data_IF_324353288054
#
_entry.id   IF_324353288054
#
_cell.length_a   1.000
_cell.length_b   1.000
_cell.length_c   1.000
_cell.angle_alpha   90.00
_cell.angle_beta   90.00
_cell.angle_gamma   90.00
#
_symmetry.space_group_name_H-M   'P 1'
#
loop_
_entity.id
_entity.type
_entity.pdbx_description
1 polymer ?
#
# COMPACT_ATOMS: atom_id res chain seq x y z
N UNK A 1 -36.45 2.31 35.00
CA UNK A 1 -35.25 3.27 35.46
C UNK A 1 -33.99 2.05 34.64
N UNK A 2 -33.57 2.15 33.29
CA UNK A 2 -32.54 1.95 32.96
C UNK A 2 -31.13 2.46 32.48
N UNK A 3 -30.27 2.45 33.50
CA UNK A 3 -28.45 3.11 33.30
C UNK A 3 -27.97 2.93 31.83
N UNK A 4 -28.02 3.97 31.20
CA UNK A 4 -27.22 3.69 29.70
C UNK A 4 -25.31 4.21 30.67
N UNK A 5 -24.84 2.77 29.43
CA UNK A 5 -23.54 2.87 30.18
C UNK A 5 -22.74 3.54 28.87
N UNK A 6 -22.22 5.32 28.65
CA UNK A 6 -21.91 5.86 28.65
C UNK A 6 -19.89 5.10 28.53
N UNK A 7 -19.87 4.08 27.86
CA UNK A 7 -18.53 3.81 27.77
C UNK A 7 -17.22 4.60 27.37
N UNK A 8 -16.74 5.48 28.25
CA UNK A 8 -15.63 6.29 28.39
C UNK A 8 -14.64 6.04 27.64
N UNK A 9 -14.25 6.88 26.56
CA UNK A 9 -13.20 6.33 25.96
C UNK A 9 -11.84 7.02 25.85
N UNK A 10 -11.08 6.07 26.81
CA UNK A 10 -9.59 6.84 27.52
C UNK A 10 -8.88 6.39 26.82
N UNK A 11 -8.35 8.15 26.41
CA UNK A 11 -7.36 8.18 25.33
C UNK A 11 -6.23 7.93 26.59
N UNK A 12 -5.82 6.57 26.14
CA UNK A 12 -4.31 6.57 26.06
C UNK A 12 -3.20 7.19 25.58
N UNK A 13 -2.85 7.95 25.76
CA UNK A 13 -1.49 8.98 25.21
C UNK A 13 -0.81 7.86 25.57
N UNK A 14 0.05 7.03 24.80
CA UNK A 14 1.55 6.19 25.10
C UNK A 14 2.39 6.96 24.51
N UNK A 15 2.80 7.87 25.22
CA UNK A 15 4.38 8.50 24.98
C UNK A 15 5.30 7.16 24.97
N UNK A 16 5.73 6.91 24.29
CA UNK A 16 7.71 6.83 24.15
C UNK A 16 7.99 5.78 23.12
N UNK A 17 9.52 6.80 22.39
CA UNK A 17 10.63 6.59 22.08
C UNK A 17 10.63 5.14 21.15
N UNK A 18 10.16 5.59 19.76
CA UNK A 18 11.01 5.55 18.42
C UNK A 18 11.39 6.03 17.38
N UNK A 19 10.52 7.11 16.95
CA UNK A 19 10.45 8.38 16.47
C UNK A 19 11.32 9.56 17.09
N UNK A 20 11.91 9.55 18.51
CA UNK A 20 12.57 10.82 18.73
C UNK A 20 13.98 11.29 18.28
N UNK A 21 14.51 12.01 17.82
CA UNK A 21 15.15 12.84 17.15
C UNK A 21 15.29 13.96 18.75
N UNK A 22 16.04 14.06 19.17
CA UNK A 22 15.64 14.81 19.99
C UNK A 22 16.46 16.09 20.11
N UNK A 23 15.87 17.33 19.65
CA UNK A 23 16.33 18.56 19.58
C UNK A 23 15.85 19.49 20.48
N UNK A 24 15.95 20.08 21.73
CA UNK A 24 15.23 20.71 22.63
C UNK A 24 15.04 22.28 21.72
N UNK A 25 13.60 21.82 21.63
CA UNK A 25 12.76 23.40 21.00
C UNK A 25 12.53 24.44 22.17
N UNK A 26 12.90 24.98 22.28
CA UNK A 26 12.56 26.14 23.38
C UNK A 26 10.85 26.80 23.02
N UNK A 27 10.51 27.36 24.25
CA UNK A 27 9.40 27.43 24.02
C UNK A 27 8.67 28.53 23.29
N UNK A 28 8.62 28.44 21.89
CA UNK A 28 7.63 29.53 21.36
C UNK A 28 6.92 30.26 21.41
N UNK A 29 6.82 31.59 21.68
CA UNK A 29 5.27 32.26 21.48
C UNK A 29 4.47 32.15 20.60
N UNK A 30 3.41 33.24 20.85
CA UNK A 30 1.89 33.05 20.02
C UNK A 30 2.03 34.03 19.02
N UNK A 31 2.73 33.57 18.07
CA UNK A 31 3.03 34.43 16.94
C UNK A 31 2.59 33.89 15.63
N UNK A 32 1.86 35.31 15.03
CA UNK A 32 0.94 34.73 13.29
C UNK A 32 1.86 34.98 12.74
N UNK A 33 2.59 33.94 12.12
CA UNK A 33 3.24 34.47 10.66
C UNK A 33 4.56 33.03 10.55
N UNK A 34 4.49 32.87 9.37
CA UNK A 34 5.64 31.77 8.89
C UNK A 34 6.02 30.65 9.42
N UNK A 35 5.97 29.31 8.80
CA UNK A 35 7.13 27.88 9.20
C UNK A 35 8.16 28.57 8.13
N UNK A 36 8.96 28.62 8.29
CA UNK A 36 10.23 28.72 7.80
C UNK A 36 11.35 27.65 8.28
N UNK A 37 11.37 27.70 9.40
CA UNK A 37 11.74 26.36 9.67
C UNK A 37 10.63 25.63 11.12
N UNK A 38 9.81 24.49 11.96
CA UNK A 38 9.18 24.97 12.74
C UNK A 38 8.43 23.58 12.88
N UNK A 39 7.66 23.62 13.64
CA UNK A 39 6.60 22.47 13.51
C UNK A 39 5.66 22.75 12.60
N UNK A 40 5.11 21.69 11.80
CA UNK A 40 4.17 21.85 10.70
C UNK A 40 2.92 20.56 11.08
N UNK A 41 1.39 21.10 10.74
CA UNK A 41 0.50 19.86 10.32
C UNK A 41 -0.20 19.81 9.09
N UNK A 42 -0.32 19.02 9.06
CA UNK A 42 -0.74 18.30 7.14
C UNK A 42 -1.97 17.25 7.40
N UNK A 43 -3.21 17.65 6.99
CA UNK A 43 -4.13 17.02 6.77
C UNK A 43 -4.04 15.66 5.76
N UNK A 44 -4.76 14.08 6.23
CA UNK A 44 -4.69 13.25 5.33
C UNK A 44 -5.79 12.50 5.02
N UNK A 45 -6.02 12.20 3.49
CA UNK A 45 -6.81 10.69 4.22
C UNK A 45 -6.67 9.91 3.64
N UNK A 46 -6.47 8.75 4.26
CA UNK A 46 -6.24 7.17 4.46
C UNK A 46 -7.10 6.49 3.47
N UNK A 47 -7.05 6.12 2.11
CA UNK A 47 -8.22 5.43 1.52
C UNK A 47 -7.66 4.06 1.40
N UNK A 48 -8.83 2.92 2.35
CA UNK A 48 -8.72 1.54 1.84
C UNK A 48 -9.14 1.23 0.73
N UNK A 49 -8.28 0.21 0.21
CA UNK A 49 -8.68 -0.47 -0.92
C UNK A 49 -10.09 -1.59 -1.04
N UNK A 50 -10.62 -1.68 -1.81
CA UNK A 50 -11.92 -2.34 -1.98
C UNK A 50 -11.68 -3.95 -2.25
N UNK A 51 -11.79 -4.90 -2.37
CA UNK A 51 -11.17 -6.41 -2.00
C UNK A 51 -11.78 -6.13 -3.94
N UNK A 52 -11.00 -6.77 -4.63
CA UNK A 52 -11.63 -7.06 -6.37
C UNK A 52 -12.03 -8.54 -6.40
N UNK A 53 -13.14 -8.86 -6.97
CA UNK A 53 -13.55 -9.63 -7.56
C UNK A 53 -13.43 -10.74 -8.27
N UNK A 54 -13.30 -12.12 -8.32
CA UNK A 54 -12.94 -13.21 -8.96
C UNK A 54 -13.07 -12.97 -10.82
N UNK A 55 -12.09 -12.71 -11.04
CA UNK A 55 -12.23 -13.20 -12.62
C UNK A 55 -12.39 -14.08 -13.42
N UNK A 56 -13.04 -14.58 -13.15
CA UNK A 56 -14.46 -15.60 -14.15
C UNK A 56 -15.03 -15.52 -14.63
N UNK A 57 -14.73 -14.64 -16.01
CA UNK A 57 -14.94 -14.23 -17.05
C UNK A 57 -16.11 -13.37 -16.93
N UNK A 58 -15.32 -12.08 -17.48
CA UNK A 58 -16.64 -10.73 -17.44
C UNK A 58 -16.58 -9.74 -16.48
N UNK A 59 -16.53 -8.72 -16.54
CA UNK A 59 -17.09 -7.80 -14.92
C UNK A 59 -16.03 -7.80 -13.75
N UNK A 60 -14.98 -6.83 -14.00
CA UNK A 60 -14.36 -6.60 -12.40
C UNK A 60 -15.51 -5.80 -11.36
N UNK A 61 -16.42 -6.93 -10.45
CA UNK A 61 -17.26 -6.68 -9.57
C UNK A 61 -15.81 -6.32 -8.53
N UNK A 62 -16.16 -5.07 -7.74
CA UNK A 62 -15.20 -5.12 -6.44
C UNK A 62 -16.35 -5.88 -5.00
N UNK A 63 -15.53 -6.44 -4.78
CA UNK A 63 -16.73 -6.92 -3.51
C UNK A 63 -16.40 -6.93 -2.40
N UNK A 64 -16.89 -6.51 -0.99
CA UNK A 64 -16.06 -5.98 0.33
C UNK A 64 -15.52 -7.43 0.65
N UNK A 65 -13.95 -7.31 0.96
CA UNK A 65 -13.39 -8.05 1.95
C UNK A 65 -14.50 -8.21 3.16
N UNK A 66 -13.52 -9.41 4.39
CA UNK A 66 -14.15 -9.30 5.38
C UNK A 66 -13.97 -7.84 6.66
N UNK A 67 -14.60 -8.30 7.26
CA UNK A 67 -14.17 -6.99 8.69
C UNK A 67 -12.46 -7.15 9.01
N UNK A 68 -12.08 -7.98 9.10
CA UNK A 68 -10.64 -8.06 9.49
C UNK A 68 -9.64 -7.74 8.67
N UNK A 69 -10.02 -8.26 7.41
CA UNK A 69 -9.23 -7.44 5.86
C UNK A 69 -9.14 -6.52 5.95
N UNK A 70 -9.95 -5.44 6.80
CA UNK A 70 -9.52 -3.77 6.80
C UNK A 70 -9.62 -3.17 8.12
N UNK A 71 -9.03 -3.96 8.94
CA UNK A 71 -8.90 -3.89 10.46
C UNK A 71 -7.60 -2.93 10.12
N UNK A 72 -7.39 -1.50 10.95
CA UNK A 72 -5.91 -1.12 10.89
C UNK A 72 -6.31 -0.65 12.52
N UNK A 73 -5.00 -1.48 13.16
CA UNK A 73 -4.54 -1.12 14.36
C UNK A 73 -3.39 -0.05 14.84
N UNK A 74 -2.31 -0.36 13.46
CA UNK A 74 -1.67 1.12 14.01
C UNK A 74 -1.20 1.71 12.34
N UNK A 75 -0.97 2.85 12.38
CA UNK A 75 -0.04 3.54 11.37
C UNK A 75 0.78 4.50 11.43
N UNK A 76 1.49 4.16 10.89
CA UNK A 76 2.99 4.75 10.70
C UNK A 76 3.11 6.03 9.14
N UNK A 77 3.21 7.10 9.88
CA UNK A 77 3.66 8.33 8.33
C UNK A 77 5.05 8.26 8.49
N UNK A 78 5.57 8.26 6.93
CA UNK A 78 7.23 8.04 6.96
C UNK A 78 7.22 9.77 5.72
N UNK A 79 8.30 10.54 6.27
CA UNK A 79 8.64 11.57 5.02
C UNK A 79 9.69 11.06 4.64
N UNK A 80 9.49 11.58 3.45
CA UNK A 80 10.69 11.73 1.89
C UNK A 80 10.90 13.19 1.71
N UNK A 81 12.26 13.69 1.84
CA UNK A 81 12.49 15.06 0.88
C UNK A 81 12.97 15.02 -0.53
N UNK A 82 12.61 15.71 -1.20
CA UNK A 82 12.72 15.68 -2.90
C UNK A 82 14.17 16.65 -2.50
N UNK A 83 15.29 16.25 -3.14
CA UNK A 83 16.50 16.44 -3.59
C UNK A 83 16.80 17.71 -4.42
N UNK A 84 17.30 18.81 -4.31
CA UNK A 84 17.98 19.98 -5.50
C UNK A 84 18.18 19.25 -6.84
N UNK A 85 18.87 17.73 -6.59
CA UNK A 85 19.50 16.77 -7.79
C UNK A 85 18.66 15.67 -8.15
N UNK A 86 17.45 14.92 -7.45
CA UNK A 86 16.70 14.01 -7.63
C UNK A 86 15.97 14.09 -8.89
N UNK A 87 16.12 13.38 -9.98
CA UNK A 87 15.52 13.01 -10.92
C UNK A 87 14.34 12.15 -11.10
N UNK A 88 14.62 11.34 -10.07
CA UNK A 88 13.65 10.02 -9.75
C UNK A 88 12.64 9.70 -8.56
N UNK A 89 12.05 9.39 -7.99
CA UNK A 89 11.52 9.00 -6.60
C UNK A 89 11.63 8.59 -5.73
N UNK A 90 12.64 7.24 -6.34
CA UNK A 90 14.04 6.41 -5.66
C UNK A 90 15.01 7.16 -4.76
N UNK A 91 15.36 8.12 -5.35
CA UNK A 91 16.35 9.07 -5.22
C UNK A 91 15.70 10.14 -3.40
N UNK A 92 14.99 10.42 -3.45
CA UNK A 92 13.96 10.84 -2.47
C UNK A 92 14.58 10.49 -1.28
N UNK A 93 14.54 10.94 -0.17
CA UNK A 93 15.54 10.96 1.15
C UNK A 93 14.97 10.87 2.39
N UNK A 94 14.57 9.99 3.19
CA UNK A 94 13.84 10.08 4.25
C UNK A 94 14.23 10.71 4.87
N UNK A 95 13.80 11.42 6.19
CA UNK A 95 13.50 12.88 6.73
C UNK A 95 13.22 12.30 8.66
N UNK A 96 12.04 11.92 8.24
CA UNK A 96 11.37 12.10 9.43
C UNK A 96 9.84 10.43 9.52
N UNK A 97 9.78 10.53 11.11
CA UNK A 97 8.61 9.51 10.90
C UNK A 97 7.38 10.33 11.93
N UNK A 98 6.37 9.98 11.74
CA UNK A 98 5.04 10.09 12.82
C UNK A 98 4.11 9.21 13.34
N UNK A 99 3.88 8.85 14.30
CA UNK A 99 2.97 7.83 14.80
C UNK A 99 1.45 8.53 14.86
N UNK A 100 0.84 7.62 13.90
CA UNK A 100 -0.38 8.47 13.87
C UNK A 100 -1.73 8.26 14.44
N UNK A 101 -1.60 7.10 15.51
CA UNK A 101 -2.39 6.62 16.78
C UNK A 101 -3.38 5.69 16.34
N UNK A 102 -4.58 5.77 16.38
CA UNK A 102 -5.57 5.30 16.33
C UNK A 102 -6.56 5.69 14.74
N UNK A 103 -6.55 5.38 14.32
CA UNK A 103 -7.02 6.07 12.45
C UNK A 103 -8.71 5.67 12.51
N UNK A 104 -9.55 5.26 13.66
CA UNK A 104 -10.96 5.25 14.19
C UNK A 104 -11.23 6.72 14.26
N UNK A 105 -12.77 7.07 13.13
CA UNK A 105 -13.32 6.18 12.78
C UNK A 105 -13.23 6.09 11.22
N UNK A 106 -12.72 4.92 11.03
CA UNK A 106 -13.51 4.56 9.59
C UNK A 106 -15.01 5.01 9.12
N UNK A 107 -14.54 5.78 7.89
CA UNK A 107 -15.94 5.92 6.87
C UNK A 107 -15.93 5.51 5.31
N UNK A 108 -17.06 4.72 5.31
CA UNK A 108 -17.85 4.39 3.78
C UNK A 108 -17.73 5.65 2.94
N UNK A 109 -16.50 5.86 1.92
CA UNK A 109 -16.07 6.48 0.72
C UNK A 109 -17.22 6.17 -0.36
N UNK A 110 -18.05 7.44 -0.76
CA UNK A 110 -18.42 6.79 -2.23
C UNK A 110 -17.25 7.02 -3.41
N UNK A 111 -16.35 6.01 -3.29
CA UNK A 111 -15.60 6.06 -4.58
C UNK A 111 -15.09 4.91 -5.03
N UNK A 112 -15.53 4.45 -6.38
CA UNK A 112 -15.26 3.01 -6.82
C UNK A 112 -13.92 2.79 -6.48
N UNK A 113 -13.45 1.93 -5.87
CA UNK A 113 -12.26 1.17 -5.81
C UNK A 113 -11.94 1.43 -4.04
N UNK A 114 -12.00 1.92 -3.71
CA UNK A 114 -12.46 2.78 -2.16
C UNK A 114 -13.48 1.92 -1.18
N UNK A 115 -13.11 1.12 -0.43
CA UNK A 115 -14.02 1.15 0.72
C UNK A 115 -14.29 1.59 1.86
N UNK A 116 -13.10 1.99 2.57
CA UNK A 116 -13.56 3.11 3.86
C UNK A 116 -12.41 3.79 3.88
N UNK A 117 -12.42 5.02 4.35
CA UNK A 117 -11.16 6.22 4.18
C UNK A 117 -11.48 6.91 5.67
N UNK A 118 -10.57 6.82 5.62
CA UNK A 118 -10.13 8.48 7.55
C UNK A 118 -9.57 9.42 6.86
N UNK A 119 -9.81 10.30 8.13
CA UNK A 119 -9.60 11.96 7.86
C UNK A 119 -8.15 11.59 9.05
N UNK A 120 -6.63 12.22 8.69
CA UNK A 120 -6.00 12.35 9.85
C UNK A 120 -5.29 13.53 9.83
N UNK A 121 -4.44 14.18 10.89
CA UNK A 121 -3.62 15.22 11.10
C UNK A 121 -2.45 14.53 12.17
N UNK A 122 -1.79 14.92 11.29
CA UNK A 122 -0.20 14.51 11.63
C UNK A 122 0.82 15.68 12.19
N UNK A 123 1.84 16.02 13.06
CA UNK A 123 2.57 17.25 13.22
C UNK A 123 3.74 16.29 12.69
N UNK A 124 4.42 17.56 12.02
CA UNK A 124 6.23 17.12 11.07
C UNK A 124 7.03 18.04 11.69
N UNK A 125 8.13 17.46 12.32
CA UNK A 125 8.57 18.01 13.07
C UNK A 125 9.91 19.01 12.51
N UNK A 126 10.39 18.45 11.44
CA UNK A 126 11.26 18.64 9.87
C UNK A 126 10.78 18.67 8.72
N UNK A 127 9.32 19.09 8.47
CA UNK A 127 9.29 20.05 7.18
C UNK A 127 8.89 21.09 7.53
N UNK A 128 9.06 22.20 6.53
CA UNK A 128 8.51 22.90 6.13
C UNK A 128 8.11 23.63 4.25
N UNK A 129 7.52 24.91 4.25
CA UNK A 129 6.97 24.88 2.95
C UNK A 129 7.57 25.22 1.63
N UNK A 130 9.21 25.48 1.80
CA UNK A 130 10.32 26.01 0.67
C UNK A 130 10.58 24.68 0.16
N UNK A 131 11.03 23.26 1.02
CA UNK A 131 11.30 22.51 0.48
C UNK A 131 10.21 21.47 -0.17
N UNK A 132 10.42 20.42 -0.89
CA UNK A 132 9.43 19.37 -1.88
C UNK A 132 9.21 18.26 -0.51
N UNK A 133 8.52 18.00 0.26
CA UNK A 133 8.31 16.35 0.83
C UNK A 133 6.82 15.74 0.04
N UNK A 134 7.26 14.57 0.27
CA UNK A 134 6.47 13.36 0.17
C UNK A 134 5.97 12.68 1.47
N UNK A 135 4.66 12.24 1.46
CA UNK A 135 4.18 11.08 2.46
C UNK A 135 3.83 9.85 2.04
N UNK A 136 4.25 8.64 2.84
CA UNK A 136 4.30 7.18 2.86
C UNK A 136 3.37 6.87 3.86
N UNK A 137 2.61 6.08 4.05
CA UNK A 137 2.14 5.66 4.98
C UNK A 137 1.97 3.92 5.24
N UNK A 138 2.31 3.50 6.27
CA UNK A 138 2.62 2.77 6.99
C UNK A 138 1.19 1.86 7.93
N UNK A 139 0.48 0.92 7.66
CA UNK A 139 -0.48 0.21 7.81
C UNK A 139 -0.31 -1.07 8.92
N UNK A 140 -0.79 -0.96 10.09
CA UNK A 140 -0.21 -2.60 10.54
C UNK A 140 1.14 -2.77 10.56
N UNK A 141 1.53 -2.00 10.52
CA UNK A 141 3.57 -2.58 10.51
C UNK A 141 3.44 -2.83 11.68
N UNK A 142 3.43 -2.57 12.62
CA UNK A 142 3.55 -2.82 14.48
C UNK A 142 4.86 -2.00 15.35
N UNK A 143 4.89 -2.14 16.37
CA UNK A 143 6.05 -1.64 17.04
C UNK A 143 7.59 -2.22 17.05
N UNK A 144 8.34 -1.49 16.90
CA UNK A 144 9.80 -1.98 16.71
C UNK A 144 9.89 -3.25 16.82
N UNK A 145 9.55 -3.83 18.01
CA UNK A 145 10.31 -5.43 18.19
C UNK A 145 9.33 -6.70 17.40
N UNK A 146 7.73 -6.18 16.87
CA UNK A 146 7.10 -6.72 16.02
C UNK A 146 6.85 -5.96 14.52
N UNK A 147 7.97 -5.43 14.33
CA UNK A 147 7.62 -4.43 13.15
C UNK A 147 7.87 -5.92 11.92
N UNK A 148 6.87 -5.45 10.99
CA UNK A 148 6.79 -5.81 9.37
C UNK A 148 7.65 -5.65 8.69
N UNK A 149 7.66 -4.34 8.71
CA UNK A 149 9.10 -3.59 7.91
C UNK A 149 9.90 -2.99 9.05
N UNK A 150 11.29 -3.08 8.84
CA UNK A 150 12.53 -2.18 9.22
C UNK A 150 12.14 -0.70 8.62
N UNK A 151 11.63 0.42 9.62
CA UNK A 151 11.94 1.66 9.10
C UNK A 151 13.33 2.07 8.63
N UNK A 152 12.95 3.01 7.82
CA UNK A 152 14.29 3.84 7.33
C UNK A 152 14.95 4.66 7.77
N UNK A 153 16.11 4.49 7.65
CA UNK A 153 17.05 5.69 8.61
C UNK A 153 17.19 6.98 7.70
N UNK A 154 17.81 8.06 8.74
CA UNK A 154 18.02 9.42 8.05
C UNK A 154 18.76 9.37 7.32
N UNK A 155 17.90 10.22 5.92
CA UNK A 155 19.17 10.51 4.77
C UNK A 155 19.13 9.20 3.99
N UNK A 156 18.51 7.95 4.19
CA UNK A 156 18.39 6.59 3.42
C UNK A 156 17.51 7.08 2.32
N UNK A 157 17.91 7.03 1.35
CA UNK A 157 16.90 6.94 -0.14
C UNK A 157 15.62 5.90 -0.62
N UNK A 158 14.47 6.27 -0.52
CA UNK A 158 13.49 5.34 -0.65
C UNK A 158 13.82 3.66 -1.96
N UNK A 159 14.45 4.38 -2.67
CA UNK A 159 14.96 2.93 -3.34
C UNK A 159 15.82 1.87 -2.67
N UNK A 160 17.13 2.82 -2.10
CA UNK A 160 17.54 1.92 -1.03
C UNK A 160 16.79 1.08 -0.10
N UNK A 161 15.86 1.59 0.79
CA UNK A 161 15.28 1.37 1.69
C UNK A 161 14.50 0.47 1.16
N UNK A 162 13.41 0.74 -0.08
CA UNK A 162 12.73 -0.47 -0.66
C UNK A 162 13.39 -1.93 -0.99
N UNK A 163 14.75 -1.65 -1.47
CA UNK A 163 15.06 -2.64 -2.48
C UNK A 163 15.93 -3.55 -1.04
N UNK A 164 16.97 -3.07 -0.15
CA UNK A 164 17.69 -3.33 0.78
C UNK A 164 16.10 -4.20 2.58
N UNK A 165 15.51 -3.38 3.19
CA UNK A 165 14.68 -4.10 3.51
C UNK A 165 13.62 -4.94 3.33
N UNK A 166 14.11 -5.70 2.58
CA UNK A 166 12.97 -6.79 2.64
C UNK A 166 12.80 -8.04 3.58
N UNK A 167 11.49 -8.13 3.28
CA UNK A 167 10.75 -8.67 4.69
C UNK A 167 10.43 -9.93 4.28
N UNK A 168 10.19 -11.10 5.43
CA UNK A 168 8.96 -12.57 5.25
C UNK A 168 8.11 -11.89 5.97
N UNK A 169 7.92 -11.10 6.97
CA UNK A 169 5.98 -10.78 7.98
C UNK A 169 5.55 -10.49 7.56
N UNK A 170 4.95 -10.39 6.16
CA UNK A 170 3.74 -9.78 5.83
C UNK A 170 2.37 -11.32 6.15
N UNK A 171 2.78 -12.59 6.09
CA UNK A 171 1.84 -13.96 6.23
C UNK A 171 1.66 -13.79 7.97
N UNK A 172 2.41 -12.80 8.94
CA UNK A 172 2.14 -12.87 10.14
C UNK A 172 0.79 -12.41 10.26
N UNK A 173 -0.07 -12.69 11.05
CA UNK A 173 -1.41 -12.24 11.14
C UNK A 173 -1.31 -11.87 12.37
N UNK A 174 -0.40 -11.30 13.03
CA UNK A 174 -0.08 -10.52 13.96
C UNK A 174 -0.42 -9.51 13.82
N UNK A 175 -0.99 -8.28 14.22
CA UNK A 175 -1.11 -7.05 14.02
C UNK A 175 -1.65 -6.57 12.98
N UNK A 176 -2.76 -7.51 12.34
CA UNK A 176 -3.82 -7.37 10.96
C UNK A 176 -3.01 -7.15 10.07
N UNK A 177 -3.53 -7.18 8.80
CA UNK A 177 -2.68 -6.82 7.29
C UNK A 177 -2.12 -6.00 7.22
N UNK A 178 -0.72 -6.11 6.78
CA UNK A 178 0.24 -4.63 6.42
C UNK A 178 -0.33 -4.29 4.98
N UNK A 179 -0.58 -2.84 4.84
CA UNK A 179 -0.83 -1.89 3.94
C UNK A 179 0.18 -0.75 3.80
N UNK A 180 0.19 -0.49 2.62
CA UNK A 180 1.22 1.00 2.70
C UNK A 180 0.58 1.67 0.74
N UNK A 181 0.88 2.97 0.52
CA UNK A 181 0.78 3.32 -0.25
C UNK A 181 0.37 2.58 -1.59
N UNK A 182 0.10 2.74 -2.42
CA UNK A 182 0.06 2.03 -3.87
C UNK A 182 1.02 3.02 -4.52
N UNK A 183 1.23 2.19 -5.76
CA UNK A 183 1.80 2.71 -6.63
C UNK A 183 0.97 3.37 -7.87
N UNK A 184 0.47 4.33 -8.30
CA UNK A 184 -0.35 4.98 -8.95
C UNK A 184 0.12 5.50 -10.03
N UNK A 185 -0.32 5.40 -11.52
CA UNK A 185 -0.59 5.85 -12.41
C UNK A 185 -0.73 6.84 -13.19
N UNK A 186 -0.50 7.96 -13.90
CA UNK A 186 -0.97 9.25 -14.26
C UNK A 186 0.13 9.63 -15.21
N UNK A 187 -0.51 9.99 -16.22
CA UNK A 187 0.09 10.63 -17.38
C UNK A 187 1.43 9.48 -17.69
N UNK A 188 0.88 8.39 -18.34
CA UNK A 188 2.25 7.15 -18.30
C UNK A 188 3.51 7.40 -17.50
N UNK A 189 3.47 7.70 -16.01
CA UNK A 189 4.20 7.88 -15.19
C UNK A 189 3.35 6.82 -13.94
N UNK A 190 4.01 6.15 -13.09
CA UNK A 190 4.17 5.76 -11.73
C UNK A 190 4.90 6.19 -10.51
N UNK A 191 3.98 6.71 -9.80
CA UNK A 191 4.56 7.50 -8.21
C UNK A 191 4.00 6.65 -7.12
N UNK A 192 4.94 6.39 -6.26
CA UNK A 192 4.41 5.57 -4.61
C UNK A 192 3.94 6.88 -3.30
N UNK A 193 4.85 7.82 -3.63
CA UNK A 193 5.11 9.15 -2.18
C UNK A 193 4.41 9.92 -3.12
N UNK A 194 3.34 10.17 -2.21
CA UNK A 194 2.15 11.35 -1.83
C UNK A 194 2.57 13.09 -1.75
N UNK A 195 2.97 14.06 -3.20
CA UNK A 195 3.13 14.68 -1.87
C UNK A 195 2.94 15.65 -1.22
N UNK A 196 3.02 16.27 -0.24
CA UNK A 196 2.84 17.06 0.85
C UNK A 196 2.42 18.63 0.48
N UNK A 197 1.51 19.38 0.02
CA UNK A 197 1.03 20.47 -0.64
C UNK A 197 1.87 21.41 0.09
N UNK A 198 3.12 22.19 -0.06
CA UNK A 198 3.45 23.37 0.93
C UNK A 198 2.36 24.02 1.59
N UNK A 199 1.39 24.85 0.41
CA UNK A 199 0.72 25.59 1.30
C UNK A 199 -0.44 24.69 2.17
N UNK A 200 -0.74 23.31 2.21
CA UNK A 200 -1.62 22.81 3.01
C UNK A 200 -0.92 22.07 4.39
N UNK A 201 0.43 22.53 4.95
CA UNK A 201 1.08 22.75 6.12
C UNK A 201 0.26 23.90 6.59
N UNK A 202 0.13 23.80 7.80
CA UNK A 202 -0.21 24.25 8.80
C UNK A 202 0.21 24.81 10.25
N UNK A 203 0.15 26.00 10.69
CA UNK A 203 1.08 26.16 12.20
C UNK A 203 0.24 24.84 13.27
N UNK A 204 -1.37 25.00 13.48
CA UNK A 204 -1.94 24.15 14.49
C UNK A 204 -2.81 23.26 14.12
N UNK A 205 -2.40 21.97 14.62
CA UNK A 205 -3.61 20.98 14.11
C UNK A 205 -4.99 21.17 13.85
N UNK A 206 -5.88 21.81 14.45
CA UNK A 206 -6.89 22.38 14.74
C UNK A 206 -7.08 22.96 13.14
N UNK A 207 -6.50 24.27 12.78
CA UNK A 207 -6.47 24.48 11.12
C UNK A 207 -6.18 23.37 10.08
N UNK A 208 -5.28 22.53 10.23
CA UNK A 208 -4.84 21.01 9.30
C UNK A 208 -5.92 20.50 9.26
N UNK A 209 -6.80 20.20 10.58
CA UNK A 209 -7.96 19.30 10.28
C UNK A 209 -9.10 19.71 10.08
N UNK A 210 -9.49 21.44 10.04
CA UNK A 210 -10.41 21.56 9.25
C UNK A 210 -10.43 22.17 8.07
N UNK A 211 -8.73 21.85 7.62
CA UNK A 211 -8.44 22.22 5.66
C UNK A 211 -8.87 20.69 4.98
N UNK A 212 -9.11 20.59 3.60
CA UNK A 212 -9.21 19.51 2.63
C UNK A 212 -7.81 18.63 2.96
N UNK A 213 -8.02 17.25 2.95
CA UNK A 213 -6.81 16.28 3.24
C UNK A 213 -5.91 15.83 1.64
N UNK A 214 -4.95 15.33 1.88
CA UNK A 214 -4.44 15.37 0.72
C UNK A 214 -4.97 13.37 0.82
N UNK A 215 -5.27 13.25 -0.27
CA UNK A 215 -5.11 11.63 -0.22
C UNK A 215 -4.22 10.62 -0.48
N UNK A 216 -4.56 9.68 0.58
CA UNK A 216 -2.67 8.61 0.31
C UNK A 216 -4.37 7.55 0.20
N UNK A 217 -3.84 6.41 -1.25
CA UNK A 217 -4.11 5.21 -1.24
C UNK A 217 -3.48 4.35 -0.59
N UNK A 218 -4.36 3.17 -0.12
CA UNK A 218 -2.85 2.15 0.24
C UNK A 218 -3.77 1.08 -0.31
N UNK A 219 -2.75 -0.01 -0.30
CA UNK A 219 -3.00 -1.59 -1.06
C UNK A 219 -2.02 -2.59 0.03
N UNK A 220 -2.50 -3.75 0.08
CA UNK A 220 -2.54 -4.79 0.91
C UNK A 220 -1.12 -5.35 0.94
N UNK A 221 -0.23 -5.90 1.55
CA UNK A 221 0.76 -6.55 0.94
C UNK A 221 0.72 -8.07 0.91
N UNK A 222 -0.23 -8.82 0.70
CA UNK A 222 -0.73 -9.53 0.50
C UNK A 222 -1.85 -9.93 -0.42
N UNK A 223 -1.89 -11.22 -1.24
CA UNK A 223 -3.18 -10.76 -2.05
C UNK A 223 -3.72 -12.00 -1.60
N UNK A 224 -5.48 -11.81 -2.20
CA UNK A 224 -6.03 -13.07 -1.28
C UNK A 224 -6.94 -13.91 -2.68
N UNK A 225 -6.68 -15.13 -2.28
CA UNK A 225 -7.33 -16.29 -3.25
C UNK A 225 -8.19 -16.93 -2.24
N UNK A 226 -9.42 -16.99 -3.17
CA UNK A 226 -10.78 -17.94 -3.32
C UNK A 226 -10.75 -18.97 -3.98
N UNK A 227 -10.89 -20.31 -3.62
CA UNK A 227 -11.35 -21.49 -4.32
C UNK A 227 -12.77 -21.58 -4.72
N UNK A 228 -13.52 -21.74 -5.46
CA UNK A 228 -15.00 -21.78 -5.88
C UNK A 228 -15.40 -22.59 -4.66
N UNK A 229 -16.96 -22.76 -4.50
CA UNK A 229 -17.57 -24.04 -3.58
C UNK A 229 -17.79 -24.99 -3.91
N UNK A 230 -17.40 -25.45 -5.31
CA UNK A 230 -17.98 -26.65 -5.89
C UNK A 230 -16.36 -28.11 -5.15
N UNK A 231 -16.02 -27.63 -4.53
CA UNK A 231 -14.39 -28.61 -4.36
C UNK A 231 -14.98 -29.73 -3.74
N UNK A 232 -15.71 -29.50 -2.17
CA UNK A 232 -15.87 -30.75 -1.39
C UNK A 232 -16.99 -31.28 -2.51
N UNK A 233 -17.93 -31.47 -3.21
CA UNK A 233 -18.73 -32.07 -3.59
C UNK A 233 -17.85 -33.00 -4.62
N UNK A 234 -18.73 -34.13 -4.37
CA UNK A 234 -18.04 -35.31 -5.46
C UNK A 234 -18.90 -34.78 -7.38
N UNK A 235 -17.65 -35.17 -7.93
CA UNK A 235 -17.72 -34.99 -9.56
C UNK A 235 -17.55 -36.31 -9.69
N UNK A 236 -18.80 -36.75 -10.68
CA UNK A 236 -18.91 -37.70 -11.92
C UNK A 236 -17.42 -37.27 -13.21
N UNK A 237 -16.50 -38.28 -13.31
CA UNK A 237 -16.04 -38.03 -14.34
C UNK A 237 -17.01 -38.56 -15.60
N UNK A 238 -17.29 -37.63 -16.59
CA UNK A 238 -18.12 -37.60 -17.42
C UNK A 238 -17.52 -38.52 -19.30
N UNK A 239 -16.15 -37.85 -18.99
CA UNK A 239 -15.56 -38.30 -20.35
C UNK A 239 -14.10 -39.50 -20.03
N UNK A 240 -13.85 -39.94 -21.33
CA UNK A 240 -12.44 -40.55 -21.22
C UNK A 240 -12.41 -41.85 -20.74
N UNK A 241 -10.62 -42.18 -20.28
CA UNK A 241 -10.10 -43.22 -19.70
C UNK A 241 -10.87 -43.91 -18.06
N UNK A 242 -11.47 -42.33 -17.50
CA UNK A 242 -11.82 -42.69 -16.14
C UNK A 242 -13.43 -42.61 -16.18
N UNK A 243 -14.22 -42.71 -17.22
CA UNK A 243 -15.96 -42.43 -17.36
C UNK A 243 -16.14 -43.35 -15.70
N UNK A 244 -17.28 -42.45 -15.17
CA UNK A 244 -17.37 -42.99 -14.04
C UNK A 244 -17.04 -43.15 -13.05
N UNK A 245 -15.54 -42.83 -12.49
CA UNK A 245 -14.58 -42.45 -11.51
C UNK A 245 -15.03 -41.68 -10.84
N UNK A 246 -15.62 -41.15 -9.28
CA UNK A 246 -16.04 -40.35 -8.45
C UNK A 246 -14.69 -39.30 -7.68
N UNK A 247 -14.71 -38.47 -8.40
CA UNK A 247 -13.63 -37.13 -7.63
C UNK A 247 -14.38 -36.02 -6.41
N UNK A 248 -13.23 -35.77 -5.16
CA UNK A 248 -13.70 -35.42 -4.18
C UNK A 248 -12.34 -34.67 -4.47
N UNK A 249 -12.38 -32.89 -4.06
CA UNK A 249 -11.33 -32.34 -3.46
C UNK A 249 -11.19 -32.15 -2.00
N UNK A 250 -10.17 -33.06 -1.01
CA UNK A 250 -10.57 -32.78 0.00
C UNK A 250 -9.78 -31.66 0.92
N UNK A 251 -8.55 -31.47 0.44
CA UNK A 251 -8.02 -30.14 0.59
C UNK A 251 -7.33 -29.67 -0.37
N UNK A 252 -7.12 -28.27 -0.12
CA UNK A 252 -5.85 -27.58 -1.20
C UNK A 252 -4.93 -26.66 -0.51
N UNK A 253 -3.93 -26.80 -1.56
CA UNK A 253 -2.86 -25.79 -0.53
C UNK A 253 -2.39 -24.81 -1.78
N UNK A 254 -1.31 -23.45 -1.46
CA UNK A 254 -0.47 -22.83 -2.11
C UNK A 254 0.33 -23.44 -2.45
N UNK A 255 0.75 -23.87 -3.66
CA UNK A 255 2.36 -23.73 -3.78
C UNK A 255 3.07 -22.38 -4.62
N UNK A 256 4.71 -22.73 -4.47
CA UNK A 256 5.15 -21.84 -4.92
C UNK A 256 4.60 -20.24 -4.53
N UNK A 257 4.56 -19.80 -3.50
CA UNK A 257 4.58 -18.87 -2.48
C UNK A 257 5.74 -18.34 -2.51
N UNK A 258 5.85 -16.79 -2.64
CA UNK A 258 6.67 -15.92 -2.20
C UNK A 258 6.93 -16.09 -0.81
N UNK A 259 8.45 -16.01 -0.49
CA UNK A 259 8.98 -16.01 0.74
C UNK A 259 9.40 -14.93 1.13
N UNK A 260 9.85 -14.06 0.04
CA UNK A 260 10.11 -12.62 0.34
C UNK A 260 9.36 -12.06 0.04
N UNK A 261 9.30 -10.35 0.33
CA UNK A 261 8.30 -9.03 0.18
C UNK A 261 9.39 -7.59 0.31
N UNK A 262 9.09 -6.79 -0.68
CA UNK A 262 9.55 -5.42 -0.50
C UNK A 262 8.53 -4.64 0.61
N UNK A 263 9.00 -3.98 1.44
CA UNK A 263 8.71 -3.10 2.39
C UNK A 263 7.59 -2.44 1.07
N UNK A 264 7.28 -2.06 -0.20
CA UNK A 264 6.68 -1.17 -0.70
C UNK A 264 7.15 -2.19 -2.23
N UNK A 265 5.24 -2.02 -2.89
CA UNK A 265 5.17 -2.53 -4.53
C UNK A 265 6.36 -2.00 -5.33
N UNK A 266 7.47 -2.48 -5.54
CA UNK A 266 8.90 -1.70 -6.06
C UNK A 266 8.00 -2.08 -7.31
N UNK A 267 8.43 -0.65 -7.94
CA UNK A 267 8.24 0.17 -9.90
C UNK A 267 9.72 0.79 -9.97
N UNK A 268 10.44 0.98 -9.40
CA UNK A 268 11.85 1.33 -9.40
C UNK A 268 12.64 0.95 -10.73
N UNK A 269 12.97 1.58 -11.76
CA UNK A 269 14.26 1.05 -12.90
C UNK A 269 12.84 0.46 -13.79
N UNK A 270 11.90 -0.01 -13.40
CA UNK A 270 10.81 -0.82 -14.67
C UNK A 270 10.69 0.09 -15.73
N UNK A 271 10.83 1.04 -15.75
CA UNK A 271 10.48 2.38 -17.07
C UNK A 271 12.21 2.11 -17.48
N UNK A 272 13.44 2.09 -17.15
CA UNK A 272 14.61 2.17 -17.31
C UNK A 272 14.45 0.51 -18.57
N UNK A 273 14.16 -0.62 -17.92
CA UNK A 273 14.24 -1.96 -17.88
C UNK A 273 13.29 -2.16 -19.46
N UNK A 274 12.38 -1.80 -18.79
CA UNK A 274 10.92 -1.77 -20.05
C UNK A 274 10.41 -0.20 -20.28
N UNK A 275 10.48 0.30 -21.26
CA UNK A 275 10.61 1.43 -21.65
C UNK A 275 8.73 1.75 -22.21
N UNK A 276 8.37 0.91 -22.30
CA UNK A 276 6.88 0.80 -22.67
C UNK A 276 6.00 0.30 -22.12
N UNK A 277 6.63 -0.60 -20.56
CA UNK A 277 5.51 -0.77 -19.54
C UNK A 277 4.14 -0.10 -19.01
N UNK A 278 4.76 1.32 -19.05
CA UNK A 278 3.60 2.16 -18.37
C UNK A 278 2.85 2.85 -19.54
N UNK A 279 3.07 2.54 -20.58
CA UNK A 279 2.25 3.10 -22.16
C UNK A 279 1.12 2.49 -22.24
N UNK A 280 0.34 3.01 -21.39
CA UNK A 280 -1.10 2.87 -21.28
C UNK A 280 -1.91 2.96 -22.66
N UNK A 281 -1.47 3.10 -24.02
CA UNK A 281 -2.40 2.76 -25.17
C UNK A 281 -2.51 1.24 -25.49
N UNK A 282 -3.97 1.13 -26.18
CA UNK A 282 -4.31 -0.17 -26.15
C UNK A 282 -3.24 -0.61 -27.40
N UNK A 283 -2.50 -2.25 -27.47
CA UNK A 283 -1.62 -2.53 -28.38
C UNK A 283 -2.74 -3.77 -29.18
N UNK A 284 -2.41 -4.25 -30.13
CA UNK A 284 -2.80 -5.34 -30.74
C UNK A 284 -2.59 -6.64 -29.78
N UNK A 285 -3.34 -7.46 -29.06
CA UNK A 285 -3.67 -8.29 -28.07
C UNK A 285 -3.12 -9.64 -29.25
N UNK A 286 -1.71 -9.69 -28.01
CA UNK A 286 -1.17 -10.98 -28.44
C UNK A 286 -2.17 -12.31 -29.21
N UNK A 287 -1.51 -12.62 -29.85
CA UNK A 287 -2.25 -14.59 -30.66
C UNK A 287 -2.07 -15.51 -29.75
N UNK A 288 -1.42 -15.71 -28.53
CA UNK A 288 -0.76 -16.24 -27.98
C UNK A 288 -1.66 -16.33 -26.66
N UNK A 289 -1.53 -15.12 -26.12
CA UNK A 289 -2.53 -14.84 -24.51
C UNK A 289 -3.40 -13.78 -24.52
N UNK A 290 -3.68 -13.09 -25.49
CA UNK A 290 -4.89 -12.63 -25.63
C UNK A 290 -3.75 -11.16 -24.72
N UNK A 291 -3.03 -10.59 -24.65
CA UNK A 291 -1.82 -9.96 -23.85
C UNK A 291 -1.93 -8.51 -24.81
N UNK A 292 -2.10 -7.57 -23.91
CA UNK A 292 -2.01 -6.35 -24.52
C UNK A 292 -1.14 -5.36 -23.32
N UNK A 293 -0.87 -3.98 -23.60
CA UNK A 293 -0.08 -3.15 -22.90
C UNK A 293 -1.12 -2.52 -21.86
N UNK A 294 -2.39 -2.97 -21.97
CA UNK A 294 -3.66 -1.99 -20.84
C UNK A 294 -3.86 -2.95 -19.74
N UNK A 295 -3.00 -4.10 -19.86
CA UNK A 295 -3.23 -5.16 -18.40
C UNK A 295 -2.34 -4.67 -17.44
N UNK A 296 -1.14 -3.51 -17.49
CA UNK A 296 -0.65 -3.07 -16.18
C UNK A 296 -0.92 -2.09 -15.41
N UNK A 297 -2.09 -1.44 -15.61
CA UNK A 297 -2.50 -0.62 -15.46
C UNK A 297 -4.26 -0.41 -15.06
N UNK A 298 -5.21 0.14 -14.20
CA UNK A 298 -6.07 -0.08 -13.67
C UNK A 298 -7.19 0.89 -14.93
N UNK A 299 -7.57 0.56 -16.01
CA UNK A 299 -8.57 1.04 -16.82
C UNK A 299 -9.71 1.15 -16.49
N UNK A 300 -10.65 0.93 -15.68
CA UNK A 300 -11.46 1.09 -15.33
C UNK A 300 -11.86 2.76 -15.22
N UNK A 301 -12.72 3.48 -15.60
CA UNK A 301 -13.19 4.83 -16.22
C UNK A 301 -13.22 5.39 -14.81
N UNK A 302 -14.45 4.83 -13.77
CA UNK A 302 -14.91 5.35 -12.96
C UNK A 302 -13.73 5.44 -11.56
N UNK A 303 -12.37 4.60 -11.54
CA UNK A 303 -12.19 5.18 -10.67
C UNK A 303 -11.06 6.33 -10.65
N UNK A 304 -11.15 6.85 -9.53
CA UNK A 304 -9.78 8.31 -10.05
C UNK A 304 -8.37 7.56 -9.33
N UNK A 305 -8.26 6.98 -8.49
CA UNK A 305 -6.58 6.19 -8.43
C UNK A 305 -6.32 5.01 -9.26
N UNK A 306 -5.74 5.33 -10.21
CA UNK A 306 -5.46 4.45 -11.54
C UNK A 306 -4.23 3.33 -10.66
N UNK A 307 -4.30 2.51 -10.06
CA UNK A 307 -3.32 1.26 -9.76
C UNK A 307 -2.84 1.03 -10.89
N UNK A 308 -1.55 0.38 -10.64
CA UNK A 308 -0.88 -0.30 -11.34
C UNK A 308 -0.54 -2.49 -11.00
N UNK A 309 -0.65 -3.04 -11.59
CA UNK A 309 -0.69 -4.62 -11.32
C UNK A 309 0.74 -5.24 -11.25
N UNK A 310 1.79 -4.65 -11.57
CA UNK A 310 3.35 -5.13 -12.12
C UNK A 310 4.32 -4.48 -10.82
N UNK A 311 5.03 -5.39 -10.59
CA UNK A 311 6.65 -4.71 -9.83
C UNK A 311 7.35 -5.54 -10.14
N UNK A 312 8.45 -5.16 -9.25
CA UNK A 312 9.69 -5.96 -9.18
C UNK A 312 9.48 -6.82 -7.90
N UNK A 313 9.98 -8.45 -8.07
CA UNK A 313 10.02 -9.48 -7.14
C UNK A 313 11.32 -9.79 -6.55
N UNK A 314 11.27 -9.42 -5.03
CA UNK A 314 12.91 -9.61 -4.61
C UNK A 314 12.82 -11.15 -4.74
N UNK A 315 12.40 -12.11 -4.79
CA UNK A 315 12.60 -13.92 -5.17
C UNK A 315 13.34 -14.19 -6.32
N UNK A 316 13.34 -13.13 -7.34
CA UNK A 316 13.69 -13.45 -8.43
C UNK A 316 14.54 -12.64 -9.20
N UNK A 317 15.20 -11.87 -8.17
CA UNK A 317 16.31 -10.74 -9.09
C UNK A 317 17.43 -11.64 -9.29
N UNK A 318 17.88 -12.92 -9.36
CA UNK A 318 19.26 -13.65 -9.80
C UNK A 318 19.70 -13.40 -11.01
N UNK A 319 20.95 -12.98 -11.44
CA UNK A 319 21.84 -12.39 -12.76
C UNK A 319 21.68 -14.04 -13.78
N UNK A 320 21.34 -15.14 -12.72
CA UNK A 320 21.75 -16.36 -13.38
C UNK A 320 20.98 -17.24 -14.25
N UNK A 321 19.86 -16.27 -14.76
CA UNK A 321 18.83 -16.73 -15.69
C UNK A 321 19.23 -15.86 -17.32
N UNK A 322 18.60 -16.59 -17.80
CA UNK A 322 18.32 -15.97 -19.69
C UNK A 322 17.88 -14.62 -19.97
N UNK A 323 18.31 -13.50 -20.66
CA UNK A 323 17.77 -12.50 -20.60
C UNK A 323 15.65 -12.45 -20.72
N UNK A 324 15.74 -13.66 -21.99
CA UNK A 324 14.20 -14.22 -22.02
C UNK A 324 13.32 -14.47 -20.86
N UNK A 325 14.26 -15.47 -19.61
CA UNK A 325 13.55 -16.02 -18.26
C UNK A 325 13.46 -15.10 -17.30
N UNK A 326 14.09 -13.54 -17.43
CA UNK A 326 14.26 -12.72 -16.80
C UNK A 326 12.82 -12.20 -16.53
N UNK A 327 11.78 -11.93 -17.77
CA UNK A 327 10.79 -10.81 -18.00
C UNK A 327 9.27 -11.62 -16.94
N UNK A 328 9.85 -12.85 -17.17
CA UNK A 328 8.50 -13.85 -16.58
C UNK A 328 8.57 -13.76 -14.86
N UNK A 329 9.69 -13.41 -14.43
CA UNK A 329 10.51 -13.30 -12.98
C UNK A 329 10.45 -12.45 -12.24
N UNK A 330 10.88 -11.40 -12.65
CA UNK A 330 11.31 -9.82 -12.36
C UNK A 330 9.68 -9.23 -11.88
N UNK A 331 8.99 -9.48 -12.94
CA UNK A 331 7.82 -8.79 -12.62
C UNK A 331 6.55 -9.82 -12.15
N UNK A 332 6.06 -9.23 -11.29
CA UNK A 332 4.82 -10.37 -10.64
C UNK A 332 3.67 -9.18 -10.56
N UNK A 333 2.25 -10.21 -11.31
CA UNK A 333 1.19 -9.60 -11.56
C UNK A 333 1.10 -9.60 -10.20
N UNK A 334 0.45 -8.32 -9.27
CA UNK A 334 -0.30 -8.30 -8.27
C UNK A 334 -1.86 -8.20 -8.30
N UNK A 335 -1.83 -9.70 -8.58
CA UNK A 335 -3.65 -9.38 -9.17
C UNK A 335 -4.54 -9.81 -7.45
N UNK A 336 -5.90 -9.78 -7.64
CA UNK A 336 -6.96 -10.23 -6.40
C UNK A 336 -6.76 -11.78 -7.49
N UNK A 337 -6.07 -12.21 -8.39
CA UNK A 337 -5.66 -13.26 -8.51
C UNK A 337 -4.31 -13.82 -8.95
N UNK A 338 -3.90 -14.12 -7.97
CA UNK A 338 -2.65 -14.78 -7.76
C UNK A 338 -2.78 -15.66 -6.48
N UNK A 339 -3.05 -16.90 -6.13
CA UNK A 339 -3.77 -17.92 -5.50
C UNK A 339 -2.62 -17.33 -4.44
N UNK A 340 -2.87 -16.94 -2.98
CA UNK A 340 -2.75 -17.26 -2.04
C UNK A 340 -3.72 -16.33 -0.83
N UNK A 341 -4.58 -16.87 0.42
CA UNK A 341 -4.33 -17.33 1.22
C UNK A 341 -5.49 -18.11 2.56
N UNK A 342 -5.80 -19.23 2.60
CA UNK A 342 -6.78 -19.45 4.06
C UNK A 342 -6.58 -18.94 4.89
N UNK A 343 -8.10 -19.34 5.28
CA UNK A 343 -8.54 -18.87 6.66
C UNK A 343 -8.99 -20.52 6.94
N UNK A 344 -8.49 -20.45 8.19
CA UNK A 344 -8.78 -22.14 8.82
C UNK A 344 -10.02 -22.49 8.90
#
# INVERSE_FOLDING_TARGET
MKIKHLFGLAVIAAMTASCSSNEDLGTAGPGTGTNETGVGYASFSINLPTTSGTRADDDLTFENGDANEYKVNDATLLIFKKGGEATKEGDYTFVECAELGSMAPWKDKNEPGVTTHAKITAKLDKVNRTDKFFALVLLNNGTVANAKVTLPTDGEKFSKWNTEKVTNKFATPENGFYMANAPLFENNNVTTLVPIVSDKIYPTEEEAAKNPATDIYVERGLAKVTLGTGTTTEKTVTSDTYQGDKVTISKWALDVTNKKAYPIHNVDGLNEDYTEIWNNNATTSSSINGANTQRFVDNNTATLAKRVYWGIDPNYNNNSYAPSERLARLLVKKSSTMLQQIQT
#
